data_IF_734034845953
#
_entry.id   IF_734034845953
#
_cell.length_a   1.000
_cell.length_b   1.000
_cell.length_c   1.000
_cell.angle_alpha   90.00
_cell.angle_beta   90.00
_cell.angle_gamma   90.00
#
_symmetry.space_group_name_H-M   'P 1'
#
loop_
_entity.id
_entity.type
_entity.pdbx_description
1 polymer ?
#
# COMPACT_ATOMS: atom_id res chain seq x y z
N UNK A 1 15.78 18.37 -20.26
CA UNK A 1 15.63 18.47 -18.90
C UNK A 1 15.13 17.11 -18.51
N UNK A 2 15.86 16.69 -17.42
CA UNK A 2 16.38 16.38 -16.74
C UNK A 2 16.29 14.71 -16.19
N UNK A 3 18.06 14.70 -15.83
CA UNK A 3 18.50 13.53 -15.19
C UNK A 3 18.20 13.90 -13.26
N UNK A 4 17.57 12.88 -12.70
CA UNK A 4 17.98 12.37 -11.50
C UNK A 4 17.53 11.01 -11.22
N UNK A 5 18.37 10.13 -11.99
CA UNK A 5 19.50 9.20 -11.22
C UNK A 5 18.42 8.71 -9.75
N UNK A 6 18.37 7.66 -9.71
CA UNK A 6 18.36 6.55 -9.00
C UNK A 6 19.21 5.18 -9.08
N UNK A 7 20.89 5.68 -9.12
CA UNK A 7 21.81 5.12 -9.05
C UNK A 7 22.14 4.52 -7.48
N UNK A 8 22.32 3.31 -7.24
CA UNK A 8 22.92 2.85 -5.74
C UNK A 8 22.73 1.36 -5.84
N UNK A 9 23.83 0.88 -7.16
CA UNK A 9 24.18 -0.19 -7.26
C UNK A 9 25.92 -0.55 -6.60
N UNK A 10 25.68 -0.40 -4.99
CA UNK A 10 26.74 -0.55 -4.56
C UNK A 10 26.92 -1.95 -3.67
N UNK A 11 27.54 -3.04 -4.62
CA UNK A 11 27.22 -4.15 -4.62
C UNK A 11 28.39 -4.62 -3.36
N UNK A 12 27.75 -4.62 -1.92
CA UNK A 12 27.91 -5.48 -0.54
C UNK A 12 27.12 -5.98 0.30
N UNK A 13 27.03 -7.19 0.40
CA UNK A 13 25.62 -7.93 1.07
C UNK A 13 25.17 -7.95 2.00
N UNK A 14 23.26 -7.27 1.23
CA UNK A 14 21.95 -7.69 1.70
C UNK A 14 20.66 -8.01 0.74
N UNK A 15 21.29 -8.82 0.10
CA UNK A 15 20.20 -8.96 -1.09
C UNK A 15 19.17 -9.18 -0.61
N UNK A 16 18.12 -9.18 -0.02
CA UNK A 16 16.53 -9.56 -0.45
C UNK A 16 15.44 -8.43 0.46
N UNK A 17 15.76 -7.07 0.58
CA UNK A 17 14.81 -6.34 0.66
C UNK A 17 14.36 -4.92 0.40
N UNK A 18 13.74 -4.95 -0.93
CA UNK A 18 13.25 -4.19 -1.97
C UNK A 18 12.11 -2.85 -1.02
N UNK A 19 12.29 -1.61 -0.68
CA UNK A 19 11.53 -1.34 -0.24
C UNK A 19 10.47 -0.91 -1.38
N UNK A 20 9.15 -0.90 -1.36
CA UNK A 20 8.48 -0.11 -2.10
C UNK A 20 8.19 1.19 -2.08
N UNK A 21 8.53 1.59 -3.07
CA UNK A 21 8.12 3.41 -3.34
C UNK A 21 7.45 4.17 -4.85
N UNK A 22 6.52 5.18 -4.61
CA UNK A 22 5.06 5.44 -5.22
C UNK A 22 5.74 7.00 -5.16
N UNK A 23 5.89 6.95 -6.43
CA UNK A 23 5.38 8.92 -6.65
C UNK A 23 4.18 9.31 -6.41
N UNK A 24 3.25 8.93 -6.40
CA UNK A 24 2.08 9.63 -6.21
C UNK A 24 0.88 8.90 -5.22
N UNK A 25 1.76 8.61 -4.08
CA UNK A 25 1.21 7.36 -3.07
C UNK A 25 1.83 6.52 -2.85
N UNK A 26 1.42 5.49 -1.92
CA UNK A 26 1.59 4.04 -1.34
C UNK A 26 0.66 3.90 -0.65
N UNK A 27 -0.01 2.49 -0.68
CA UNK A 27 -0.62 1.69 0.13
C UNK A 27 -1.01 0.59 0.74
N UNK A 28 -0.19 0.19 1.99
CA UNK A 28 -0.04 -1.52 2.28
C UNK A 28 -0.71 -2.03 3.18
N UNK A 29 -0.96 -3.15 3.01
CA UNK A 29 -1.88 -4.02 3.23
C UNK A 29 -1.34 -5.38 3.30
N UNK A 30 -1.93 -6.38 4.36
CA UNK A 30 -2.24 -7.67 4.13
C UNK A 30 -2.36 -8.43 3.01
N UNK A 31 -3.37 -7.92 2.28
CA UNK A 31 -4.15 -8.05 1.12
C UNK A 31 -3.55 -7.42 0.09
N UNK A 32 -3.75 -8.10 -1.02
CA UNK A 32 -3.14 -7.54 -2.33
C UNK A 32 -4.25 -6.29 -2.98
N UNK A 33 -5.58 -7.00 -2.71
CA UNK A 33 -6.79 -6.56 -3.49
C UNK A 33 -6.94 -5.18 -2.64
N UNK A 34 -7.19 -5.26 -1.41
CA UNK A 34 -7.39 -4.51 -0.45
C UNK A 34 -6.51 -3.46 -0.60
N UNK A 35 -4.86 -3.68 -0.91
CA UNK A 35 -3.93 -2.59 -1.21
C UNK A 35 -4.32 -1.79 -2.86
N UNK A 36 -4.77 -2.71 -3.61
CA UNK A 36 -4.81 -1.91 -5.08
C UNK A 36 -6.13 -1.15 -4.87
N UNK A 37 -7.19 -1.36 -4.19
CA UNK A 37 -8.37 -0.72 -4.05
C UNK A 37 -8.28 1.00 -3.16
N UNK A 38 -7.45 0.56 -2.12
CA UNK A 38 -7.09 2.27 -1.41
C UNK A 38 -6.13 2.92 -2.68
N UNK A 39 -5.30 2.13 -3.36
CA UNK A 39 -4.44 2.71 -4.54
C UNK A 39 -5.42 3.06 -5.89
N UNK A 40 -6.84 2.32 -5.93
CA UNK A 40 -7.31 3.32 -7.17
C UNK A 40 -7.85 4.23 -6.57
N UNK A 41 -8.11 5.16 -5.19
CA UNK A 41 -8.58 5.81 -4.71
C UNK A 41 -7.70 7.19 -4.57
N UNK A 42 -6.83 6.65 -4.17
CA UNK A 42 -5.26 7.69 -4.74
C UNK A 42 -4.97 7.97 -6.18
N UNK A 43 -4.95 7.31 -6.88
CA UNK A 43 -5.44 7.50 -8.63
C UNK A 43 -6.19 7.97 -8.76
N UNK A 44 -7.47 7.93 -9.08
CA UNK A 44 -8.67 8.55 -8.57
C UNK A 44 -8.32 10.16 -7.99
N UNK A 45 -7.54 10.43 -7.87
CA UNK A 45 -6.95 11.32 -7.20
C UNK A 45 -7.50 12.15 -6.25
N UNK A 46 -8.45 11.18 -4.78
CA UNK A 46 -8.58 10.98 -3.62
C UNK A 46 -7.68 10.70 -2.67
N UNK A 47 -7.90 11.30 -1.23
CA UNK A 47 -7.23 11.88 -0.37
C UNK A 47 -7.14 10.77 -0.05
N UNK A 48 -5.22 10.64 1.39
CA UNK A 48 -4.71 9.51 2.02
C UNK A 48 -5.91 9.10 3.06
N UNK A 49 -7.23 9.63 4.00
CA UNK A 49 -7.88 9.04 4.53
C UNK A 49 -8.90 8.33 3.67
N UNK A 50 -9.80 8.69 2.88
CA UNK A 50 -10.43 7.63 1.45
C UNK A 50 -9.71 6.27 1.19
N UNK A 51 -8.42 6.89 0.63
CA UNK A 51 -7.92 5.51 0.60
C UNK A 51 -7.90 4.79 1.96
N UNK A 52 -7.25 5.00 2.66
CA UNK A 52 -7.45 4.46 4.14
C UNK A 52 -8.48 3.69 4.24
N UNK A 53 -9.52 4.27 4.15
CA UNK A 53 -11.28 4.07 4.55
C UNK A 53 -11.28 2.75 3.62
N UNK A 54 -11.14 2.83 2.25
CA UNK A 54 -11.08 2.07 1.33
C UNK A 54 -10.25 0.71 1.21
N UNK A 55 -8.98 0.89 1.85
CA UNK A 55 -8.37 -0.13 2.24
C UNK A 55 -8.47 -1.01 3.22
N UNK A 56 -9.27 -0.39 4.25
CA UNK A 56 -9.43 -1.02 5.46
C UNK A 56 -11.09 -1.88 5.21
N UNK A 57 -12.06 -0.77 4.39
CA UNK A 57 -13.08 -1.53 3.74
C UNK A 57 -13.37 -3.17 3.46
N UNK A 58 -11.96 -2.67 2.33
CA UNK A 58 -11.58 -4.13 1.52
C UNK A 58 -10.61 -5.48 2.73
N UNK A 59 -10.62 -4.80 3.76
CA UNK A 59 -9.26 -5.82 4.46
C UNK A 59 -10.72 -6.11 5.54
N UNK A 60 -11.78 -5.90 5.77
CA UNK A 60 -13.27 -6.20 6.83
C UNK A 60 -13.80 -7.18 5.86
N UNK A 61 -13.68 -7.64 4.56
CA UNK A 61 -14.05 -8.75 4.02
C UNK A 61 -13.65 -9.99 4.06
N UNK A 62 -12.04 -9.83 4.74
CA UNK A 62 -12.03 -11.36 5.27
C UNK A 62 -11.76 -12.06 6.48
N UNK A 63 -12.30 -11.25 7.48
CA UNK A 63 -12.47 -11.99 9.04
C UNK A 63 -13.78 -11.95 9.06
N UNK A 64 -14.03 -13.50 9.21
CA UNK A 64 -15.36 -14.05 9.98
C UNK A 64 -15.96 -12.95 11.04
N UNK A 65 -17.16 -12.34 10.99
CA UNK A 65 -17.99 -11.73 11.91
C UNK A 65 -17.98 -12.07 13.36
N UNK A 66 -17.29 -13.68 13.68
CA UNK A 66 -17.81 -14.22 14.85
C UNK A 66 -16.82 -13.86 16.12
N UNK A 67 -15.73 -12.78 16.03
CA UNK A 67 -14.97 -12.51 16.86
C UNK A 67 -15.12 -11.18 17.55
N UNK A 68 -16.33 -10.22 17.10
CA UNK A 68 -16.95 -9.22 17.32
C UNK A 68 -18.01 -9.06 18.19
N UNK A 69 -17.76 -9.82 19.52
CA UNK A 69 -19.59 -10.37 20.39
C UNK A 69 -19.00 -10.46 21.54
N UNK A 70 -17.41 -10.04 21.90
CA UNK A 70 -16.91 -10.37 23.47
C UNK A 70 -16.44 -8.87 23.88
N UNK A 71 -17.32 -7.70 22.98
CA UNK A 71 -17.40 -6.27 23.75
C UNK A 71 -18.73 -5.69 24.11
#
# INVERSE_FOLDING_TARGET
>A
MRRTEVGGDDGEGCSMLKTGRGFRGAVTSPHHAASHAGLNVLREGGNALEAAIATAAANRSGLSPHEWSWW
#
